data_IF_473148803928
#
_entry.id   IF_473148803928
#
_cell.length_a   1.000
_cell.length_b   1.000
_cell.length_c   1.000
_cell.angle_alpha   90.00
_cell.angle_beta   90.00
_cell.angle_gamma   90.00
#
_symmetry.space_group_name_H-M   'P 1'
#
loop_
_entity.id
_entity.type
_entity.pdbx_description
1 polymer ?
#
# COMPACT_ATOMS: atom_id res chain seq x y z
N UNK A 1 -67.51 0.63 -40.45
CA UNK A 1 -67.72 -0.67 -40.54
C UNK A 1 -66.77 -1.14 -39.83
N UNK A 2 -67.65 -2.72 -39.00
CA UNK A 2 -66.14 -3.42 -38.18
C UNK A 2 -65.60 -4.34 -39.24
N UNK A 3 -64.57 -4.88 -38.57
CA UNK A 3 -64.13 -6.32 -38.33
C UNK A 3 -62.78 -6.21 -37.57
N UNK A 4 -62.94 -6.36 -36.33
CA UNK A 4 -62.31 -8.41 -35.68
C UNK A 4 -61.01 -8.67 -36.09
N UNK A 5 -60.14 -8.82 -35.37
CA UNK A 5 -59.46 -9.80 -34.67
C UNK A 5 -58.60 -10.21 -33.62
N UNK A 6 -58.56 -11.54 -32.79
CA UNK A 6 -57.62 -11.60 -31.81
C UNK A 6 -56.28 -12.00 -31.75
N UNK A 7 -55.28 -11.30 -30.45
CA UNK A 7 -54.39 -12.61 -30.55
C UNK A 7 -53.46 -12.27 -29.36
N UNK A 8 -53.93 -12.93 -27.38
CA UNK A 8 -52.97 -13.22 -26.50
C UNK A 8 -51.94 -12.31 -26.20
N UNK A 9 -51.20 -12.29 -24.76
CA UNK A 9 -50.49 -11.77 -23.52
C UNK A 9 -49.40 -11.75 -24.12
N UNK A 10 -48.32 -11.39 -23.82
CA UNK A 10 -46.71 -11.19 -24.19
C UNK A 10 -46.49 -11.30 -22.65
N UNK A 11 -45.45 -12.29 -22.42
CA UNK A 11 -44.61 -12.48 -20.96
C UNK A 11 -43.67 -11.56 -21.11
N UNK A 12 -43.88 -10.86 -19.61
CA UNK A 12 -43.00 -10.02 -19.78
C UNK A 12 -41.55 -10.57 -19.32
N UNK A 13 -40.80 -11.09 -19.63
CA UNK A 13 -39.07 -11.56 -18.99
C UNK A 13 -38.41 -10.21 -18.62
N UNK A 14 -38.47 -10.36 -17.44
CA UNK A 14 -36.98 -9.48 -16.48
C UNK A 14 -35.96 -10.06 -17.04
N UNK A 15 -35.02 -9.36 -17.14
CA UNK A 15 -33.35 -9.62 -17.62
C UNK A 15 -33.10 -8.81 -15.99
N UNK A 16 -32.69 -9.51 -15.27
CA UNK A 16 -31.92 -8.68 -14.52
C UNK A 16 -30.74 -8.54 -14.43
N UNK A 17 -30.05 -8.14 -15.73
CA UNK A 17 -28.55 -7.79 -15.28
C UNK A 17 -27.46 -7.04 -14.39
N UNK A 18 -27.15 -8.10 -12.94
CA UNK A 18 -26.79 -8.33 -11.68
C UNK A 18 -24.89 -7.56 -12.39
N UNK A 19 -25.03 -6.71 -12.23
CA UNK A 19 -23.44 -6.07 -12.56
C UNK A 19 -22.81 -5.47 -11.11
N UNK A 20 -22.19 -6.47 -10.68
CA UNK A 20 -20.90 -6.06 -9.75
C UNK A 20 -20.84 -5.09 -8.69
N UNK A 21 -21.22 -5.25 -7.60
CA UNK A 21 -20.75 -4.14 -6.64
C UNK A 21 -19.43 -4.34 -5.87
N UNK A 22 -18.75 -5.32 -5.99
CA UNK A 22 -17.72 -6.05 -5.59
C UNK A 22 -16.68 -5.28 -5.66
N UNK A 23 -16.28 -4.93 -7.24
CA UNK A 23 -14.99 -4.02 -7.97
C UNK A 23 -15.05 -2.59 -7.01
N UNK A 24 -16.00 -1.82 -6.57
CA UNK A 24 -15.96 -0.24 -6.34
C UNK A 24 -15.70 -0.20 -4.92
N UNK A 25 -15.91 -1.14 -4.07
CA UNK A 25 -15.10 -0.79 -2.65
C UNK A 25 -13.72 -1.47 -2.39
N UNK A 26 -12.82 -1.53 -3.47
CA UNK A 26 -11.31 -2.10 -3.42
C UNK A 26 -10.30 -0.51 -3.25
N UNK A 27 -10.88 -0.23 -4.33
CA UNK A 27 -10.51 1.22 -4.57
C UNK A 27 -10.49 2.71 -3.30
N UNK A 28 -11.34 2.40 -2.73
CA UNK A 28 -11.33 3.44 -1.61
C UNK A 28 -10.75 3.62 -0.16
N UNK A 29 -9.84 2.87 -0.21
CA UNK A 29 -9.52 2.15 0.98
C UNK A 29 -7.65 2.53 0.92
N UNK A 30 -6.88 3.02 -0.73
CA UNK A 30 -5.95 2.86 -0.72
C UNK A 30 -5.02 4.41 -0.48
N UNK A 31 -3.86 4.43 -0.07
CA UNK A 31 -2.65 5.50 0.07
C UNK A 31 -3.33 6.29 -1.32
N UNK A 32 -2.83 7.59 -0.78
CA UNK A 32 -2.72 8.28 -2.27
C UNK A 32 -1.40 9.20 -1.76
N UNK A 33 -0.55 9.39 -2.93
CA UNK A 33 0.40 10.45 -2.48
C UNK A 33 -0.26 12.03 -2.63
N UNK A 34 0.16 12.76 -1.58
CA UNK A 34 -0.06 14.21 -1.29
C UNK A 34 0.34 15.16 -2.82
N UNK A 35 1.32 14.71 -3.14
CA UNK A 35 2.42 15.22 -4.60
C UNK A 35 2.49 14.02 -5.30
N UNK A 36 2.48 13.62 -6.76
CA UNK A 36 2.94 12.75 -7.69
C UNK A 36 4.06 13.49 -8.69
N UNK A 37 5.26 13.44 -8.62
CA UNK A 37 6.19 13.78 -9.76
C UNK A 37 6.38 12.98 -10.91
N UNK A 38 6.14 12.54 -11.97
CA UNK A 38 6.35 11.96 -13.40
C UNK A 38 6.81 12.11 -14.44
N UNK A 39 8.10 11.85 -14.76
CA UNK A 39 8.86 11.81 -16.04
C UNK A 39 7.97 11.72 -17.27
N UNK A 40 7.52 12.62 -17.99
CA UNK A 40 6.59 12.93 -18.83
C UNK A 40 7.44 11.91 -20.12
N UNK A 41 8.60 11.47 -20.36
CA UNK A 41 8.71 10.74 -21.41
C UNK A 41 8.09 8.77 -21.04
N UNK A 42 7.61 8.98 -19.69
CA UNK A 42 7.32 7.22 -19.55
C UNK A 42 5.85 6.94 -20.66
N UNK A 43 5.97 6.16 -20.62
CA UNK A 43 4.67 5.61 -21.39
C UNK A 43 3.66 5.33 -20.72
N UNK A 44 2.30 5.45 -20.31
CA UNK A 44 1.34 5.59 -19.17
C UNK A 44 1.08 3.71 -18.68
N UNK A 45 1.34 3.11 -19.66
CA UNK A 45 1.43 1.84 -18.89
C UNK A 45 2.37 1.68 -17.77
N UNK A 46 3.80 2.13 -17.76
CA UNK A 46 4.87 2.34 -17.17
C UNK A 46 4.67 2.96 -16.22
N UNK A 47 3.99 4.33 -16.08
CA UNK A 47 3.69 5.11 -15.28
C UNK A 47 2.64 4.38 -14.52
N UNK A 48 1.68 3.85 -14.93
CA UNK A 48 0.30 3.31 -14.05
C UNK A 48 0.56 2.15 -13.10
N UNK A 49 1.57 1.45 -13.89
CA UNK A 49 2.43 -0.29 -13.16
C UNK A 49 3.12 0.58 -12.05
N UNK A 50 4.19 1.61 -12.21
CA UNK A 50 5.23 1.71 -11.25
C UNK A 50 4.40 2.33 -9.90
N UNK A 51 3.44 3.30 -10.12
CA UNK A 51 2.81 3.90 -9.39
C UNK A 51 2.18 3.05 -8.53
N UNK A 52 1.05 2.12 -9.40
CA UNK A 52 0.29 0.86 -8.86
C UNK A 52 1.00 0.26 -7.64
N UNK A 53 2.47 -0.17 -8.04
CA UNK A 53 2.89 -1.08 -7.31
C UNK A 53 3.46 -0.02 -5.98
N UNK A 54 4.11 0.79 -6.18
CA UNK A 54 4.59 2.06 -5.13
C UNK A 54 3.40 2.13 -3.88
N UNK A 55 2.39 2.86 -4.74
CA UNK A 55 0.81 3.02 -3.90
C UNK A 55 0.02 1.82 -2.97
N UNK A 56 0.07 0.36 -3.51
CA UNK A 56 0.30 -0.73 -3.14
C UNK A 56 0.84 -1.14 -1.92
N UNK A 57 2.42 -0.96 -1.95
CA UNK A 57 3.57 -1.34 -1.26
C UNK A 57 3.00 -0.20 0.07
N UNK A 58 2.80 1.01 -0.22
CA UNK A 58 2.57 1.79 1.30
C UNK A 58 1.18 1.62 1.94
N UNK A 59 0.15 1.03 1.07
CA UNK A 59 -1.20 1.12 1.80
C UNK A 59 -0.76 -0.64 2.21
N UNK A 60 -0.07 -0.98 1.84
CA UNK A 60 0.14 -2.42 2.84
C UNK A 60 0.81 -1.84 4.23
N UNK A 61 1.87 -0.73 3.81
CA UNK A 61 2.27 -0.31 5.52
C UNK A 61 1.70 0.48 6.61
N UNK A 62 0.53 1.08 5.72
CA UNK A 62 -0.55 1.89 6.07
C UNK A 62 -1.71 0.69 7.32
N UNK A 63 -2.16 -0.55 6.14
CA UNK A 63 -3.28 -1.40 7.17
C UNK A 63 -2.50 -2.62 7.05
N UNK A 64 -1.40 -2.87 7.54
CA UNK A 64 -1.06 -4.13 7.92
C UNK A 64 -2.09 -5.53 6.83
N UNK A 65 -2.34 -5.18 5.49
CA UNK A 65 -2.81 -5.97 5.04
C UNK A 65 -1.76 -7.15 4.03
N UNK A 66 -1.17 -7.87 4.71
CA UNK A 66 -0.35 -8.82 4.12
C UNK A 66 -0.22 -9.40 2.57
N UNK A 67 -1.66 -9.42 2.34
CA UNK A 67 -1.87 -9.35 0.46
C UNK A 67 -1.27 -8.53 -0.63
N UNK A 68 -1.33 -7.19 0.34
CA UNK A 68 -0.70 -6.04 -0.60
C UNK A 68 0.98 -5.94 -0.77
N UNK A 69 1.38 -6.48 0.11
CA UNK A 69 2.58 -6.55 0.38
C UNK A 69 3.28 -7.79 -0.95
N UNK A 70 2.40 -9.13 -0.88
CA UNK A 70 2.82 -9.94 -1.91
C UNK A 70 2.35 -9.28 -3.35
N UNK A 71 1.37 -8.46 -3.41
CA UNK A 71 1.11 -8.14 -4.44
C UNK A 71 1.59 -7.16 -5.27
N UNK A 72 2.57 -6.34 -4.26
CA UNK A 72 3.65 -4.70 -4.82
C UNK A 72 5.02 -5.52 -4.91
N UNK A 73 5.33 -6.60 -4.25
CA UNK A 73 6.61 -6.73 -4.29
C UNK A 73 6.87 -8.50 -5.28
N UNK A 74 8.21 -8.01 -6.23
CA UNK A 74 7.98 -9.36 -6.95
C UNK A 74 8.21 -10.65 -5.60
N UNK A 75 8.46 -11.93 -6.21
CA UNK A 75 8.30 -13.22 -5.53
C UNK A 75 10.20 -13.11 -4.98
N UNK A 76 11.22 -12.42 -5.57
CA UNK A 76 12.08 -12.57 -5.49
C UNK A 76 12.73 -11.32 -5.33
N UNK A 77 11.93 -10.19 -4.93
CA UNK A 77 12.00 -8.92 -3.94
C UNK A 77 13.64 -8.98 -3.38
N UNK A 78 14.72 -7.57 -3.30
CA UNK A 78 15.60 -8.05 -2.86
C UNK A 78 15.46 -6.57 -1.98
N UNK A 79 15.57 -6.58 -0.56
CA UNK A 79 16.09 -5.29 0.48
C UNK A 79 17.57 -5.33 0.06
N UNK A 80 17.95 -3.83 -0.50
CA UNK A 80 19.33 -3.47 0.07
C UNK A 80 19.41 -2.61 0.81
N UNK A 81 19.03 -2.87 1.81
CA UNK A 81 19.19 -2.01 2.96
C UNK A 81 18.65 -2.09 4.41
N UNK A 82 18.67 -4.08 4.17
CA UNK A 82 17.83 -4.93 4.99
C UNK A 82 18.53 -4.50 6.70
N UNK A 83 18.06 -4.54 7.55
CA UNK A 83 18.44 -4.63 9.16
C UNK A 83 19.07 -5.88 9.40
N UNK A 84 19.89 -6.30 10.25
CA UNK A 84 20.49 -7.28 10.41
C UNK A 84 19.68 -8.73 10.59
N UNK A 85 19.62 -9.66 10.23
CA UNK A 85 18.62 -10.53 10.17
C UNK A 85 17.41 -10.72 9.28
N UNK A 86 16.78 -9.60 9.27
CA UNK A 86 15.68 -9.70 7.97
C UNK A 86 15.89 -10.39 6.22
N UNK A 87 14.74 -11.20 6.75
CA UNK A 87 14.83 -11.93 5.41
C UNK A 87 14.70 -11.26 4.11
N UNK A 88 14.97 -11.83 3.25
CA UNK A 88 14.75 -11.69 1.86
C UNK A 88 13.60 -12.11 1.04
N UNK A 89 13.20 -10.93 0.02
CA UNK A 89 11.32 -11.24 -0.27
C UNK A 89 10.51 -10.80 0.04
N UNK A 90 9.26 -11.00 -0.11
CA UNK A 90 7.87 -10.21 0.68
C UNK A 90 7.73 -10.59 2.25
N UNK A 91 7.96 -11.60 2.65
CA UNK A 91 8.05 -12.11 4.23
C UNK A 91 8.85 -11.23 4.70
N UNK A 92 10.16 -10.53 4.06
CA UNK A 92 11.03 -9.76 5.19
C UNK A 92 10.07 -8.23 5.80
N UNK A 93 9.56 -7.65 4.90
CA UNK A 93 8.86 -6.88 5.48
C UNK A 93 7.30 -6.96 5.75
N UNK A 94 6.40 -8.18 5.56
CA UNK A 94 4.95 -8.87 6.52
C UNK A 94 5.71 -9.07 7.89
N UNK A 95 7.30 -9.49 8.24
CA UNK A 95 7.44 -9.57 9.26
C UNK A 95 7.47 -8.52 10.19
N UNK A 96 7.97 -7.49 9.65
CA UNK A 96 8.83 -6.20 9.77
C UNK A 96 7.50 -5.42 9.90
N UNK A 97 6.65 -4.92 9.64
CA UNK A 97 5.14 -4.66 10.00
C UNK A 97 4.53 -4.98 11.32
N UNK A 98 4.36 -6.43 10.91
CA UNK A 98 3.58 -7.15 12.07
C UNK A 98 4.49 -6.73 13.62
N UNK A 99 6.01 -6.93 13.56
CA UNK A 99 6.63 -6.16 14.86
C UNK A 99 6.47 -4.95 14.97
N UNK A 100 6.37 -4.04 14.48
CA UNK A 100 6.12 -3.05 14.66
C UNK A 100 4.83 -2.50 14.92
N UNK A 101 3.91 -2.98 14.24
CA UNK A 101 2.60 -2.95 15.07
C UNK A 101 2.33 -3.74 16.28
N UNK A 102 3.15 -4.80 16.61
CA UNK A 102 2.96 -5.22 17.86
C UNK A 102 3.76 -4.28 19.05
N UNK A 103 4.32 -2.53 18.96
CA UNK A 103 4.16 -1.27 19.46
C UNK A 103 3.36 -0.27 19.23
N UNK A 104 3.07 0.04 18.14
CA UNK A 104 2.44 0.39 17.39
C UNK A 104 0.93 0.28 16.76
N UNK A 105 -0.03 -0.14 17.43
CA UNK A 105 -0.78 -1.02 17.10
C UNK A 105 -2.46 -0.29 15.94
N UNK A 106 -1.99 0.83 16.06
CA UNK A 106 -2.93 2.19 15.45
C UNK A 106 -1.98 2.77 13.84
N UNK A 107 -0.91 2.13 13.98
CA UNK A 107 -0.20 2.76 12.77
C UNK A 107 -0.52 3.13 11.10
N UNK A 108 -0.23 3.74 11.17
CA UNK A 108 -0.71 4.06 9.81
C UNK A 108 0.14 4.98 9.23
N UNK A 109 -0.03 4.98 7.19
CA UNK A 109 1.27 5.45 6.33
C UNK A 109 0.74 6.71 5.84
N UNK A 110 1.01 7.61 5.51
CA UNK A 110 0.88 8.53 4.29
C UNK A 110 1.84 8.53 3.24
N UNK A 111 1.45 9.03 2.33
CA UNK A 111 2.74 9.20 1.28
C UNK A 111 2.86 10.77 0.87
N UNK A 112 3.68 11.23 1.06
CA UNK A 112 4.39 13.05 1.08
C UNK A 112 3.88 13.00 -0.32
N UNK A 113 5.35 12.74 -0.75
CA UNK A 113 5.39 12.46 -2.03
C UNK A 113 5.98 11.10 -2.91
N UNK A 114 5.65 11.25 -4.13
CA UNK A 114 5.81 10.35 -4.77
C UNK A 114 6.41 10.75 -6.28
N UNK A 115 7.68 10.34 -6.56
CA UNK A 115 8.65 10.67 -7.91
C UNK A 115 8.83 9.63 -8.67
N UNK A 116 8.20 9.50 -10.06
CA UNK A 116 8.10 8.03 -10.78
C UNK A 116 9.19 8.59 -11.85
N UNK A 117 10.09 7.98 -12.30
CA UNK A 117 10.92 8.03 -13.00
C UNK A 117 11.83 6.73 -13.48
N UNK A 118 11.66 6.90 -14.75
CA UNK A 118 12.21 5.46 -15.58
C UNK A 118 11.97 3.70 -14.61
N UNK A 119 12.58 3.35 -14.57
CA UNK A 119 12.13 1.99 -13.31
C UNK A 119 11.97 1.78 -12.42
N UNK A 120 12.03 3.49 -12.10
CA UNK A 120 12.45 3.81 -10.35
C UNK A 120 11.47 4.69 -9.72
N UNK A 121 10.79 4.46 -8.45
CA UNK A 121 10.00 4.99 -8.08
C UNK A 121 10.62 5.73 -6.54
N UNK A 122 10.71 6.90 -6.18
CA UNK A 122 11.09 7.18 -4.31
C UNK A 122 9.59 7.95 -3.82
N UNK A 123 9.25 7.27 -2.61
CA UNK A 123 8.34 7.63 -2.02
C UNK A 123 8.84 8.36 -0.34
N UNK A 124 8.43 9.21 -0.48
CA UNK A 124 8.97 10.65 1.12
C UNK A 124 7.45 9.55 1.57
N UNK A 125 7.68 8.94 2.61
CA UNK A 125 6.98 8.52 4.00
C UNK A 125 7.02 8.93 4.95
N UNK A 126 5.33 9.46 5.63
CA UNK A 126 5.06 9.42 6.84
C UNK A 126 4.39 8.42 7.71
N UNK A 127 4.76 8.66 9.31
CA UNK A 127 3.98 7.28 9.86
C UNK A 127 3.91 7.81 10.68
N UNK A 128 2.57 7.31 11.24
CA UNK A 128 2.29 8.11 12.92
C UNK A 128 1.14 7.09 13.66
N UNK A 129 1.05 7.33 14.75
CA UNK A 129 0.35 5.96 15.75
C UNK A 129 0.54 6.54 17.16
N UNK A 130 0.31 5.24 17.94
CA UNK A 130 0.12 5.64 19.30
C UNK A 130 1.48 4.77 20.02
N UNK A 131 2.22 4.64 20.46
CA UNK A 131 2.97 3.49 21.33
C UNK A 131 2.47 3.07 22.28
N UNK A 132 1.39 2.60 22.11
CA UNK A 132 0.00 1.84 23.39
C UNK A 132 0.66 0.31 23.54
N UNK A 133 1.46 -0.64 22.30
CA UNK A 133 1.81 -1.84 22.83
C UNK A 133 3.31 -2.17 23.62
N UNK A 134 4.11 -2.85 23.00
CA UNK A 134 5.18 -3.16 23.40
C UNK A 134 6.16 -3.38 22.40
N UNK A 135 7.37 -3.06 22.57
CA UNK A 135 8.55 -3.04 22.03
C UNK A 135 9.43 -3.71 22.85
N UNK A 136 10.14 -4.91 22.46
CA UNK A 136 11.64 -5.27 23.25
C UNK A 136 10.65 -5.34 24.70
N UNK A 137 11.13 -4.97 25.61
CA UNK A 137 10.41 -5.27 27.34
C UNK A 137 9.76 -3.76 27.81
N UNK A 138 9.81 -2.74 26.85
CA UNK A 138 9.14 -1.84 27.22
C UNK A 138 7.52 -1.97 26.66
N UNK A 139 6.73 -0.94 27.55
CA UNK A 139 5.05 -0.74 27.28
C UNK A 139 4.81 0.39 27.34
N UNK A 140 4.29 0.46 26.44
CA UNK A 140 3.76 2.05 25.69
C UNK A 140 2.77 2.59 26.73
N UNK A 141 2.93 3.91 26.55
CA UNK A 141 1.58 4.26 27.75
C UNK A 141 0.49 5.41 26.70
N UNK A 142 0.88 5.26 25.28
CA UNK A 142 0.51 5.98 24.45
C UNK A 142 0.71 7.54 24.10
N UNK A 143 2.56 6.98 23.72
CA UNK A 143 3.21 8.19 23.31
C UNK A 143 2.61 8.37 21.95
N UNK A 144 2.98 9.86 21.30
CA UNK A 144 2.78 10.02 20.06
C UNK A 144 4.05 9.40 19.01
N UNK A 145 4.05 8.47 18.42
CA UNK A 145 4.77 7.87 17.05
C UNK A 145 4.75 8.84 16.03
N UNK A 146 5.44 9.37 15.30
CA UNK A 146 5.72 10.34 14.36
C UNK A 146 7.08 10.20 13.77
N UNK A 147 7.51 10.47 12.65
CA UNK A 147 8.15 10.12 11.91
C UNK A 147 8.25 9.81 10.38
N UNK A 148 9.29 9.90 9.85
CA UNK A 148 9.50 9.73 8.24
C UNK A 148 10.37 8.56 7.72
N UNK A 149 10.18 8.32 6.62
CA UNK A 149 11.08 7.56 6.08
C UNK A 149 10.91 7.70 4.15
N UNK A 150 12.15 7.38 3.42
CA UNK A 150 12.28 7.45 2.35
C UNK A 150 12.69 6.11 1.88
N UNK A 151 11.94 5.64 1.03
CA UNK A 151 12.08 4.35 0.04
C UNK A 151 12.27 4.90 -1.46
N UNK A 152 13.68 3.75 -2.31
CA UNK A 152 13.58 4.06 -3.68
C UNK A 152 13.56 2.86 -4.15
N UNK A 153 12.21 2.36 -5.03
CA UNK A 153 11.69 1.00 -5.82
C UNK A 153 12.66 1.39 -7.03
N UNK A 154 12.94 -0.27 -7.25
CA UNK A 154 13.24 -0.41 -8.37
C UNK A 154 11.90 -1.39 -9.20
N UNK A 155 11.27 -1.01 -10.39
CA UNK A 155 10.42 -1.57 -10.83
C UNK A 155 10.28 -2.61 -12.06
N UNK A 156 10.19 -3.83 -11.73
CA UNK A 156 10.36 -4.70 -12.92
C UNK A 156 8.81 -5.80 -13.10
N UNK A 157 8.40 -5.66 -14.22
CA UNK A 157 6.89 -6.78 -14.87
C UNK A 157 5.69 -5.75 -13.48
N UNK A 158 5.73 -4.23 -13.88
CA UNK A 158 5.07 -4.02 -12.92
C UNK A 158 5.11 -4.59 -11.14
N UNK A 159 5.86 -4.84 -10.86
CA UNK A 159 6.28 -5.22 -9.45
C UNK A 159 7.52 -4.56 -8.70
N UNK A 160 7.87 -4.37 -7.38
CA UNK A 160 8.79 -4.20 -6.38
C UNK A 160 9.80 -5.05 -6.81
N UNK A 161 11.08 -4.90 -7.59
CA UNK A 161 11.85 -6.36 -7.46
C UNK A 161 13.14 -5.89 -6.66
N UNK A 162 13.49 -4.85 -6.17
CA UNK A 162 14.17 -4.19 -5.22
C UNK A 162 14.16 -2.77 -4.57
N UNK A 163 14.50 -2.79 -3.56
CA UNK A 163 14.46 -1.34 -2.95
C UNK A 163 15.65 -1.18 -1.62
N UNK A 164 16.04 0.49 -1.82
CA UNK A 164 16.85 1.25 -0.75
C UNK A 164 15.87 2.00 0.17
N UNK A 165 16.32 1.98 1.53
CA UNK A 165 15.17 2.80 2.39
C UNK A 165 16.05 2.80 3.64
N UNK A 166 15.39 4.35 4.25
CA UNK A 166 15.89 5.09 5.35
C UNK A 166 14.79 5.68 6.06
N UNK A 167 14.78 5.00 7.28
CA UNK A 167 14.01 5.71 8.00
C UNK A 167 14.71 6.53 9.35
N UNK A 168 13.89 7.83 9.78
CA UNK A 168 14.07 8.22 11.21
C UNK A 168 14.10 7.71 12.64
N UNK A 169 14.87 6.98 12.78
CA UNK A 169 15.14 5.25 13.77
C UNK A 169 15.37 6.19 14.78
N UNK A 170 16.11 7.50 14.54
CA UNK A 170 16.41 8.45 16.01
C UNK A 170 15.30 8.84 16.61
N UNK A 171 14.86 9.91 15.55
CA UNK A 171 13.06 10.17 16.17
C UNK A 171 12.30 9.27 16.68
N UNK A 172 11.95 8.24 16.33
CA UNK A 172 11.49 6.93 16.64
C UNK A 172 11.70 6.63 17.81
N UNK A 173 13.56 6.13 17.73
CA UNK A 173 13.60 5.62 19.27
C UNK A 173 14.10 6.59 20.35
N UNK A 174 13.52 8.16 20.26
CA UNK A 174 13.55 8.82 21.38
C UNK A 174 11.87 9.02 21.83
N UNK A 175 10.95 8.84 20.91
CA UNK A 175 9.60 8.92 20.90
C UNK A 175 8.88 7.66 21.51
N UNK A 176 10.24 6.48 21.62
CA UNK A 176 9.57 5.32 22.01
C UNK A 176 9.96 5.06 23.81
N UNK A 177 11.07 6.14 24.13
CA UNK A 177 11.97 6.11 24.96
C UNK A 177 12.96 5.33 25.35
N UNK A 178 13.60 5.02 24.45
CA UNK A 178 14.27 4.13 24.34
C UNK A 178 15.88 4.31 24.15
N UNK A 179 15.94 5.68 24.07
CA UNK A 179 17.36 6.34 24.51
C UNK A 179 17.13 7.64 24.83
#
# INVERSE_FOLDING_TARGET
MQYSTYARPAVLALILAGVSGVAYSAQSDRVKPNLLIVDNTLSQTQLTASEHAAVTYATFWDTGKESLAREALAVNFVDKTPPEGRKQGPEGAIMASRAFRTAVPDLRCEVEQMIVTGNRVVSHLHFHGHFSGTFGKIKGQGQNVDFIATDIYEIGNGKIVSNWHIEDNLTLMKQLGVI
#
